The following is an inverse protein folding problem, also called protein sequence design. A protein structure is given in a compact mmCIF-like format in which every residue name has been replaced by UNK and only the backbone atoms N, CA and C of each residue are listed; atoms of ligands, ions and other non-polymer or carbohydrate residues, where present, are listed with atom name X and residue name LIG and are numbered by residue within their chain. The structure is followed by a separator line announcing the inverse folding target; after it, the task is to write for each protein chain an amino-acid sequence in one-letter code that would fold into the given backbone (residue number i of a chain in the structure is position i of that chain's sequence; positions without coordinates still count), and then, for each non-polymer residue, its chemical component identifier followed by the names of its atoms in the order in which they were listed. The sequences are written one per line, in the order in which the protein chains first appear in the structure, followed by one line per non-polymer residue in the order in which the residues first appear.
data_IF_331944715730
#
_entry.id   IF_331944715730
#
_cell.length_a   1.000
_cell.length_b   1.000
_cell.length_c   1.000
_cell.angle_alpha   90.00
_cell.angle_beta   90.00
_cell.angle_gamma   90.00
#
_symmetry.space_group_name_H-M   'P 1'
#
loop_
_entity.id
_entity.type
_entity.pdbx_description
1 polymer ?
#
# COMPACT_ATOMS: atom_id res chain seq x y z
N UNK A 1 1.09 19.16 8.42
CA UNK A 1 0.17 18.57 8.64
C UNK A 1 -0.33 17.11 8.92
N UNK A 2 0.04 16.63 10.08
CA UNK A 2 -0.43 15.62 9.71
C UNK A 2 -1.73 15.19 9.58
N UNK A 3 -2.32 14.63 8.30
CA UNK A 3 -3.92 14.18 7.84
C UNK A 3 -4.29 13.71 9.26
N UNK A 4 -5.42 14.24 9.69
CA UNK A 4 -6.36 13.09 10.43
C UNK A 4 -6.83 11.39 10.11
N UNK A 5 -5.70 11.09 10.50
CA UNK A 5 -6.48 9.29 10.61
C UNK A 5 -7.39 9.07 10.67
N UNK A 6 -8.26 9.98 10.67
CA UNK A 6 -9.98 8.83 11.07
C UNK A 6 -10.84 9.00 9.96
N UNK A 7 -10.41 9.22 8.64
CA UNK A 7 -11.38 8.67 7.78
C UNK A 7 -11.60 7.89 7.05
N UNK A 8 -10.44 6.70 7.46
CA UNK A 8 -10.26 5.49 6.81
C UNK A 8 -11.45 4.46 7.22
N UNK A 9 -12.25 4.10 6.49
CA UNK A 9 -13.81 3.50 6.64
C UNK A 9 -12.99 1.76 7.70
N UNK A 10 -11.99 1.63 6.93
CA UNK A 10 -11.57 0.14 7.81
C UNK A 10 -11.12 0.66 9.62
N UNK A 11 -10.04 1.60 9.30
CA UNK A 11 -10.00 2.20 11.19
C UNK A 11 -11.07 2.18 11.45
N UNK A 12 -12.16 2.72 11.25
CA UNK A 12 -13.74 3.53 11.83
C UNK A 12 -13.72 1.65 11.88
N UNK A 13 -14.18 0.98 11.47
CA UNK A 13 -15.18 -0.41 11.55
C UNK A 13 -14.42 -1.22 12.47
N UNK A 14 -12.81 -1.11 12.73
CA UNK A 14 -12.14 -1.49 13.28
C UNK A 14 -12.33 -1.05 14.82
N UNK A 15 -12.31 0.20 15.33
CA UNK A 15 -12.66 0.97 15.93
C UNK A 15 -14.41 0.48 16.90
N UNK A 16 -14.93 0.26 15.84
CA UNK A 16 -16.49 0.35 16.39
C UNK A 16 -16.49 -1.60 16.51
N UNK A 17 -16.08 -2.41 16.38
CA UNK A 17 -15.56 -3.53 16.28
C UNK A 17 -14.82 -3.97 17.88
N UNK A 18 -13.98 -2.78 17.97
CA UNK A 18 -12.92 -2.87 19.49
C UNK A 18 -13.97 -2.68 20.43
N UNK A 19 -15.00 -1.24 20.27
CA UNK A 19 -15.71 -1.02 21.08
C UNK A 19 -17.22 -1.43 22.06
N UNK A 20 -17.90 -2.65 20.70
CA UNK A 20 -18.62 -3.18 21.16
C UNK A 20 -18.05 -4.73 21.46
N UNK A 21 -16.69 -5.21 21.40
CA UNK A 21 -16.28 -5.84 22.19
C UNK A 21 -16.12 -5.57 23.89
N UNK A 22 -15.69 -4.64 23.81
CA UNK A 22 -15.05 -4.09 25.30
C UNK A 22 -16.29 -4.13 25.67
N UNK A 23 -17.85 -3.58 25.33
CA UNK A 23 -18.91 -3.27 25.99
C UNK A 23 -19.38 -4.45 26.48
N UNK A 24 -18.79 -5.78 25.67
CA UNK A 24 -19.06 -7.20 26.26
C UNK A 24 -18.43 -7.94 27.53
N UNK A 25 -17.63 -6.73 27.89
CA UNK A 25 -16.55 -7.26 28.62
C UNK A 25 -15.29 -7.78 28.24
N UNK A 26 -15.06 -8.05 27.13
CA UNK A 26 -13.30 -8.33 26.31
C UNK A 26 -12.51 -7.73 26.29
N UNK A 27 -11.11 -8.11 27.50
CA UNK A 27 -10.08 -7.43 27.01
C UNK A 27 -9.19 -7.40 25.96
N UNK A 28 -8.77 -6.80 24.96
CA UNK A 28 -8.32 -6.64 23.90
C UNK A 28 -7.10 -6.02 24.01
N UNK A 29 -5.91 -6.95 23.71
CA UNK A 29 -4.51 -6.24 23.50
C UNK A 29 -3.92 -6.36 21.91
N UNK A 30 -3.33 -5.25 21.65
CA UNK A 30 -2.83 -5.08 20.77
C UNK A 30 -1.26 -5.40 20.60
N UNK A 31 -0.67 -6.53 20.19
CA UNK A 31 0.56 -6.65 19.82
C UNK A 31 1.10 -6.98 18.16
N UNK A 32 2.33 -5.43 18.26
CA UNK A 32 3.12 -5.45 16.70
C UNK A 32 3.92 -6.66 16.65
N UNK A 33 4.08 -7.69 16.18
CA UNK A 33 5.30 -8.58 15.56
C UNK A 33 5.98 -8.28 14.64
N UNK A 34 7.47 -8.41 14.85
CA UNK A 34 8.41 -7.79 13.53
C UNK A 34 8.14 -8.18 12.17
N UNK A 35 8.01 -7.52 11.30
CA UNK A 35 8.06 -8.22 10.05
C UNK A 35 9.54 -9.14 9.27
N UNK A 36 9.40 -10.54 9.98
CA UNK A 36 10.56 -10.78 9.71
C UNK A 36 10.02 -12.08 8.67
N UNK A 37 10.23 -12.44 7.82
CA UNK A 37 10.11 -13.73 6.82
C UNK A 37 11.29 -14.75 7.50
N UNK A 38 10.28 -15.52 7.86
CA UNK A 38 10.84 -16.92 8.41
C UNK A 38 10.48 -17.32 9.89
N UNK A 39 9.31 -16.38 10.42
CA UNK A 39 8.37 -16.73 11.79
C UNK A 39 7.33 -17.23 11.41
N UNK A 40 7.53 -18.49 11.30
CA UNK A 40 5.93 -19.58 10.61
C UNK A 40 4.98 -19.32 10.96
N UNK A 41 4.35 -18.42 12.19
CA UNK A 41 2.85 -18.28 12.75
C UNK A 41 2.93 -17.16 11.40
N UNK A 42 4.21 -16.11 11.50
CA UNK A 42 3.15 -14.87 10.81
C UNK A 42 2.96 -14.90 9.19
N UNK A 43 3.93 -16.15 8.87
CA UNK A 43 3.68 -16.35 7.44
C UNK A 43 2.31 -17.26 7.31
N UNK A 44 2.34 -18.42 8.37
CA UNK A 44 0.95 -19.19 8.20
C UNK A 44 -0.38 -17.81 7.98
N UNK A 45 -0.23 -16.65 8.90
CA UNK A 45 -1.65 -16.04 9.39
C UNK A 45 -1.47 -15.71 7.74
N UNK A 46 -0.20 -14.61 7.33
CA UNK A 46 -0.21 -14.01 5.84
C UNK A 46 -1.11 -15.29 4.88
N UNK A 47 -0.14 -16.39 4.63
CA UNK A 47 -0.91 -17.06 3.92
C UNK A 47 -2.65 -17.28 3.41
N UNK A 48 -3.06 -17.16 4.75
CA UNK A 48 -4.46 -17.58 5.48
C UNK A 48 -5.25 -16.29 5.03
N UNK A 49 -4.39 -15.11 5.21
CA UNK A 49 -5.30 -14.02 5.13
C UNK A 49 -5.72 -13.76 3.38
N UNK A 50 -4.26 -14.15 2.51
CA UNK A 50 -3.65 -14.35 0.96
C UNK A 50 -5.11 -15.21 0.43
N UNK A 51 -5.57 -15.99 0.82
CA UNK A 51 -6.05 -17.20 0.49
C UNK A 51 -7.50 -16.75 0.41
N UNK A 52 -8.07 -15.86 1.74
CA UNK A 52 -9.33 -15.72 2.08
C UNK A 52 -9.66 -14.30 1.65
N UNK A 53 -8.78 -13.76 0.92
CA UNK A 53 -9.03 -12.49 -0.29
C UNK A 53 -10.30 -12.58 -0.78
N UNK A 54 -11.27 -12.19 -0.73
CA UNK A 54 -12.91 -12.19 -1.97
C UNK A 54 -12.56 -10.99 -2.35
N UNK A 55 -12.68 -10.80 -3.46
CA UNK A 55 -12.93 -9.54 -4.56
C UNK A 55 -13.68 -9.05 -3.86
N UNK A 56 -13.35 -7.91 -3.51
CA UNK A 56 -14.63 -6.59 -3.14
C UNK A 56 -14.55 -5.55 -3.78
N UNK A 57 -15.60 -5.01 -4.18
CA UNK A 57 -15.52 -4.16 -5.55
C UNK A 57 -16.19 -2.88 -4.39
N UNK A 58 -15.04 -2.86 -3.15
CA UNK A 58 -15.22 -1.48 -2.33
C UNK A 58 -14.40 -0.13 -3.39
N UNK A 59 -14.97 0.79 -3.05
CA UNK A 59 -14.16 1.76 -3.82
C UNK A 59 -12.80 2.12 -3.14
N UNK A 60 -11.41 1.98 -3.93
CA UNK A 60 -10.30 1.82 -2.78
C UNK A 60 -9.97 3.47 -2.45
N UNK A 61 -9.79 4.04 -1.14
CA UNK A 61 -9.22 5.36 -0.91
C UNK A 61 -8.69 6.22 -2.15
N UNK A 62 -9.02 7.05 -2.79
CA UNK A 62 -8.51 7.86 -4.21
C UNK A 62 -7.01 8.38 -4.18
N UNK A 63 -6.24 8.09 -2.60
CA UNK A 63 -5.14 8.79 -1.99
C UNK A 63 -4.51 7.52 -2.94
N UNK A 64 -4.90 6.38 -2.49
CA UNK A 64 -4.10 4.82 -2.82
C UNK A 64 -4.36 4.50 -4.40
N UNK A 65 -5.58 5.08 -5.19
CA UNK A 65 -5.74 4.80 -6.69
C UNK A 65 -4.91 5.81 -7.26
N UNK A 66 -4.68 7.09 -6.73
CA UNK A 66 -3.59 7.71 -6.99
C UNK A 66 -2.05 7.45 -7.25
N UNK A 67 -1.68 7.22 -6.49
CA UNK A 67 -0.44 6.14 -6.01
C UNK A 67 -0.33 5.14 -7.32
N UNK A 68 -0.69 4.05 -7.25
CA UNK A 68 -1.17 3.39 -8.30
C UNK A 68 -1.22 3.50 -9.53
N UNK A 69 -2.10 4.79 -10.10
CA UNK A 69 -2.08 5.35 -11.27
C UNK A 69 -0.95 6.05 -11.60
N UNK A 70 -0.16 6.66 -10.60
CA UNK A 70 1.09 7.38 -10.69
C UNK A 70 2.13 6.12 -11.11
N UNK A 71 2.36 5.41 -10.50
CA UNK A 71 3.43 4.13 -10.40
C UNK A 71 3.21 3.36 -12.51
N UNK A 72 1.70 3.23 -12.32
CA UNK A 72 1.13 2.91 -13.56
C UNK A 72 1.82 3.49 -14.44
N UNK A 73 2.00 4.88 -14.52
CA UNK A 73 2.35 5.64 -16.04
C UNK A 73 3.86 5.85 -15.83
N UNK A 74 4.59 5.88 -14.86
CA UNK A 74 5.66 6.11 -14.81
C UNK A 74 6.52 4.63 -14.83
N UNK A 75 5.71 3.30 -14.96
CA UNK A 75 6.47 2.30 -15.46
C UNK A 75 6.37 1.84 -17.21
N UNK A 76 5.37 2.64 -17.40
CA UNK A 76 4.92 2.83 -18.82
C UNK A 76 6.07 3.70 -19.67
N UNK A 77 6.38 5.01 -19.24
CA UNK A 77 7.28 5.54 -19.45
C UNK A 77 9.03 4.76 -19.66
N UNK A 78 9.15 4.80 -18.49
CA UNK A 78 10.16 3.35 -18.17
C UNK A 78 10.63 2.28 -18.99
N UNK A 79 9.52 1.90 -19.35
CA UNK A 79 9.45 0.88 -20.43
C UNK A 79 10.11 1.18 -21.98
N UNK A 80 8.95 2.49 -22.22
CA UNK A 80 9.44 2.80 -23.59
C UNK A 80 10.55 3.43 -23.96
N UNK A 81 11.18 4.11 -22.28
CA UNK A 81 12.86 4.40 -22.24
C UNK A 81 13.64 3.40 -22.62
N UNK A 82 13.29 2.48 -21.82
CA UNK A 82 14.15 1.67 -22.05
C UNK A 82 14.49 1.01 -22.94
N UNK A 83 13.49 1.09 -23.85
CA UNK A 83 13.01 0.19 -25.92
C UNK A 83 13.97 1.23 -26.80
N UNK A 84 14.35 2.53 -26.17
CA UNK A 84 14.92 3.46 -26.95
C UNK A 84 16.41 3.47 -27.03
N UNK A 85 16.58 2.54 -28.18
CA UNK A 85 18.21 2.32 -27.87
C UNK A 85 19.21 3.11 -29.12
N UNK A 86 18.49 3.93 -30.03
CA UNK A 86 19.05 4.96 -30.56
C UNK A 86 19.43 6.84 -30.03
N UNK A 87 19.61 6.69 -28.62
CA UNK A 87 19.21 7.81 -27.80
C UNK A 87 20.41 7.96 -27.35
N UNK A 88 21.38 8.81 -27.59
CA UNK A 88 22.52 9.22 -26.95
C UNK A 88 22.45 9.76 -25.35
N UNK A 89 21.37 9.94 -25.08
CA UNK A 89 20.67 10.88 -23.85
C UNK A 89 20.44 9.21 -23.12
N UNK A 90 20.16 8.14 -23.47
CA UNK A 90 19.62 6.69 -22.72
C UNK A 90 21.28 6.28 -22.43
N UNK A 91 22.37 6.70 -22.85
CA UNK A 91 23.77 5.96 -22.74
C UNK A 91 24.01 6.50 -21.53
N UNK A 92 23.97 7.63 -21.52
CA UNK A 92 23.96 8.87 -20.16
C UNK A 92 23.16 8.34 -19.27
N UNK A 93 21.67 7.95 -19.11
CA UNK A 93 20.26 8.09 -18.38
C UNK A 93 19.43 7.08 -18.47
N UNK A 94 20.17 5.96 -17.78
CA UNK A 94 19.16 4.95 -17.95
C UNK A 94 18.04 4.35 -17.46
N UNK A 95 17.71 6.09 -17.27
CA UNK A 95 15.75 5.72 -15.94
C UNK A 95 15.42 7.37 -16.71
N UNK A 96 14.51 7.88 -17.41
CA UNK A 96 13.47 8.24 -18.08
C UNK A 96 13.05 9.46 -16.70
N UNK A 97 13.93 9.91 -16.39
CA UNK A 97 13.86 10.84 -15.48
C UNK A 97 13.08 10.91 -14.01
N UNK A 98 13.78 11.24 -13.04
CA UNK A 98 12.85 10.98 -11.44
C UNK A 98 12.84 12.93 -10.95
N UNK A 99 11.84 13.08 -11.13
CA UNK A 99 11.04 14.59 -10.70
C UNK A 99 9.72 14.74 -9.97
N UNK A 100 9.64 14.15 -8.68
CA UNK A 100 8.65 14.21 -8.30
C UNK A 100 8.48 15.00 -6.66
N UNK A 101 9.85 15.51 -6.79
CA UNK A 101 10.65 15.98 -5.31
C UNK A 101 10.71 17.80 -5.59
N UNK A 102 10.12 18.32 -6.51
CA UNK A 102 9.49 19.69 -5.97
C UNK A 102 7.77 20.21 -6.44
N UNK A 103 7.72 20.17 -5.58
CA UNK A 103 6.49 20.97 -5.00
C UNK A 103 5.75 20.85 -3.73
N UNK A 104 6.38 21.95 -2.82
CA UNK A 104 5.81 22.56 -1.16
C UNK A 104 4.76 21.60 -1.24
#
# INVERSE_FOLDING_TARGET
MIGDNNSHKLVQEIKKLRSNLHRRGFKILFSWIPAHVGIRGNEQADTAAKSAVVYRSEPLPYADMKSALRNWMLNNWQNDWNLEVDNKLHEVKRAAWPILDLVP
#
